data_IF_148541628194
#
_entry.id   IF_148541628194
#
_cell.length_a   1.000
_cell.length_b   1.000
_cell.length_c   1.000
_cell.angle_alpha   90.00
_cell.angle_beta   90.00
_cell.angle_gamma   90.00
#
_symmetry.space_group_name_H-M   'P 1'
#
loop_
_entity.id
_entity.type
_entity.pdbx_description
1 polymer ?
#
# COMPACT_ATOMS: atom_id res chain seq x y z
N UNK A 1 53.17 -0.99 9.77
CA UNK A 1 52.10 -2.24 9.74
C UNK A 1 51.16 -2.29 11.37
N UNK A 2 51.64 -1.87 12.34
CA UNK A 2 50.78 -1.74 13.73
C UNK A 2 49.87 -0.83 13.90
N UNK A 3 50.25 0.44 13.57
CA UNK A 3 49.75 1.64 13.19
C UNK A 3 48.46 1.69 12.78
N UNK A 4 48.50 0.88 11.47
CA UNK A 4 47.13 0.67 10.80
C UNK A 4 45.97 0.12 11.19
N UNK A 5 46.29 -0.95 12.18
CA UNK A 5 45.16 -1.44 12.64
C UNK A 5 44.75 -0.94 13.42
N UNK A 6 45.38 0.25 14.25
CA UNK A 6 44.74 0.94 15.30
C UNK A 6 43.38 1.86 14.56
N UNK A 7 43.84 2.28 13.29
CA UNK A 7 42.93 3.48 12.78
C UNK A 7 41.37 2.28 11.84
N UNK A 8 41.96 1.38 11.73
CA UNK A 8 40.65 0.88 11.19
C UNK A 8 39.92 0.32 12.02
N UNK A 9 40.22 -0.09 13.59
CA UNK A 9 39.44 -0.31 14.73
C UNK A 9 38.78 0.55 15.00
N UNK A 10 38.84 2.09 15.34
CA UNK A 10 38.41 3.53 15.74
C UNK A 10 37.63 3.76 14.57
N UNK A 11 37.50 3.60 13.72
CA UNK A 11 36.62 3.58 12.43
C UNK A 11 35.69 3.09 12.63
N UNK A 12 35.94 1.31 12.86
CA UNK A 12 34.51 0.62 13.13
C UNK A 12 33.73 0.78 14.28
N UNK A 13 34.39 1.40 15.39
CA UNK A 13 33.73 1.63 16.13
C UNK A 13 33.03 3.02 16.30
N UNK A 14 32.72 3.75 15.52
CA UNK A 14 32.23 5.18 15.58
C UNK A 14 30.90 4.86 14.51
N UNK A 15 30.99 3.79 13.35
CA UNK A 15 29.95 3.62 12.63
C UNK A 15 28.71 2.90 13.47
N UNK A 16 28.86 2.29 14.42
CA UNK A 16 27.95 1.27 15.34
C UNK A 16 27.14 2.72 15.94
N UNK A 17 27.70 3.91 16.18
CA UNK A 17 26.64 5.02 16.95
C UNK A 17 26.24 5.99 15.90
N UNK A 18 26.27 5.67 14.72
CA UNK A 18 25.38 6.48 13.52
C UNK A 18 24.17 5.71 12.95
N UNK A 19 24.22 4.36 13.17
CA UNK A 19 23.50 3.73 12.57
C UNK A 19 21.82 3.66 12.92
N UNK A 20 21.79 4.15 14.31
CA UNK A 20 20.03 4.15 14.81
C UNK A 20 19.96 5.93 14.77
N UNK A 21 19.56 6.35 13.33
CA UNK A 21 18.77 7.85 12.84
C UNK A 21 17.27 6.81 12.66
N UNK A 22 16.83 6.34 13.82
CA UNK A 22 15.03 6.06 14.05
C UNK A 22 14.75 7.53 12.64
N UNK A 23 14.23 7.23 11.38
CA UNK A 23 13.38 7.93 11.17
C UNK A 23 12.28 8.31 11.53
N UNK A 24 12.11 9.49 11.91
CA UNK A 24 10.80 10.14 12.77
C UNK A 24 9.53 9.97 11.75
N UNK A 25 9.22 8.86 10.65
CA UNK A 25 7.81 8.57 10.65
C UNK A 25 6.98 9.36 11.68
N UNK A 26 6.68 10.43 12.17
CA UNK A 26 5.24 11.11 12.79
C UNK A 26 4.21 10.74 11.85
N UNK A 27 3.45 9.35 12.36
CA UNK A 27 2.04 8.96 12.02
C UNK A 27 1.25 9.85 13.11
N UNK A 28 0.67 10.91 12.83
CA UNK A 28 -0.27 11.78 13.67
C UNK A 28 -0.87 10.63 13.64
N UNK A 29 -1.49 10.25 14.98
CA UNK A 29 -2.46 9.53 15.22
C UNK A 29 -3.98 10.12 15.36
N UNK A 30 -4.27 10.34 14.59
CA UNK A 30 -5.63 11.19 13.72
C UNK A 30 -6.96 10.34 13.72
N UNK A 31 -6.94 9.87 15.08
CA UNK A 31 -8.20 9.53 15.77
C UNK A 31 -9.13 7.88 14.82
N UNK A 32 -9.12 7.12 15.81
CA UNK A 32 -10.43 6.21 15.55
C UNK A 32 -11.54 7.05 15.23
N UNK A 33 -11.68 7.11 13.23
CA UNK A 33 -12.91 7.51 13.00
C UNK A 33 -13.50 5.66 13.11
N UNK A 34 -14.25 5.55 13.90
CA UNK A 34 -15.23 4.22 14.09
C UNK A 34 -15.67 3.89 12.74
N UNK A 35 -15.69 4.08 11.73
CA UNK A 35 -16.03 4.16 9.98
C UNK A 35 -15.10 3.20 9.65
N UNK A 36 -15.57 2.00 9.07
CA UNK A 36 -13.98 0.94 8.05
C UNK A 36 -14.03 2.22 6.93
N UNK A 37 -12.51 2.46 7.12
CA UNK A 37 -12.59 3.47 5.67
C UNK A 37 -11.88 3.01 4.44
N UNK A 38 -11.86 1.65 4.66
CA UNK A 38 -12.16 0.66 3.23
C UNK A 38 -13.02 -0.68 3.46
N UNK A 39 -13.41 -1.19 2.45
CA UNK A 39 -14.48 -1.90 2.68
C UNK A 39 -14.44 -2.96 1.04
N UNK A 40 -14.57 -3.79 0.74
CA UNK A 40 -15.16 -4.41 -0.30
C UNK A 40 -16.03 -6.06 -0.02
N UNK A 41 -16.58 -6.56 -0.87
CA UNK A 41 -17.12 -8.20 -0.99
C UNK A 41 -17.05 -8.83 -2.06
N UNK A 42 -16.64 -10.03 -1.27
CA UNK A 42 -16.51 -11.25 -2.57
C UNK A 42 -17.51 -12.37 -2.49
N UNK A 43 -18.89 -12.44 -3.27
CA UNK A 43 -20.00 -12.71 -3.31
C UNK A 43 -20.96 -12.33 -1.91
N UNK A 44 -20.83 -13.04 -0.43
CA UNK A 44 -21.75 -12.82 0.57
C UNK A 44 -20.44 -12.36 1.35
N UNK A 45 -18.98 -12.81 1.26
CA UNK A 45 -17.93 -12.52 2.93
C UNK A 45 -17.77 -10.68 2.32
N UNK A 46 -18.30 -10.25 3.27
CA UNK A 46 -17.22 -8.55 3.77
C UNK A 46 -16.15 -8.78 4.12
N UNK A 47 -15.56 -7.84 3.50
CA UNK A 47 -14.04 -7.49 4.74
C UNK A 47 -13.88 -5.95 4.53
N UNK A 48 -13.79 -5.49 5.54
CA UNK A 48 -13.34 -3.60 6.34
C UNK A 48 -12.45 -3.90 7.11
N UNK A 49 -11.61 -2.52 7.19
CA UNK A 49 -10.67 -2.24 8.00
C UNK A 49 -10.51 -0.21 8.02
N UNK A 50 -9.32 -0.08 8.84
CA UNK A 50 -9.57 1.26 8.54
C UNK A 50 -7.49 1.67 7.43
N UNK A 51 -7.81 2.66 6.91
CA UNK A 51 -6.64 3.23 6.13
C UNK A 51 -5.49 3.23 7.27
N UNK A 52 -4.48 3.06 7.10
CA UNK A 52 -2.93 3.07 7.71
C UNK A 52 -2.44 4.29 7.46
N UNK A 53 -2.01 4.12 6.21
CA UNK A 53 -1.41 4.67 5.13
C UNK A 53 -1.11 5.11 3.92
N UNK A 54 -1.62 6.74 3.32
CA UNK A 54 -1.97 6.61 2.00
C UNK A 54 -1.11 7.71 1.53
N UNK A 55 -0.02 7.22 0.20
CA UNK A 55 1.34 8.34 -0.03
C UNK A 55 1.58 8.08 -1.29
N UNK A 56 2.13 9.14 -1.78
CA UNK A 56 2.89 9.31 -3.64
C UNK A 56 3.99 9.19 -3.53
N UNK A 57 4.73 8.53 -4.02
CA UNK A 57 5.93 8.57 -4.74
C UNK A 57 6.07 9.00 -6.44
N UNK A 58 7.19 9.75 -6.10
CA UNK A 58 7.49 9.87 -7.80
C UNK A 58 9.16 9.06 -8.00
N UNK A 59 8.67 8.32 -9.31
CA UNK A 59 10.49 7.94 -9.48
C UNK A 59 10.44 7.79 -11.11
N UNK A 60 11.20 8.81 -11.70
CA UNK A 60 11.43 8.88 -13.25
C UNK A 60 9.98 9.56 -13.84
N UNK A 61 8.80 10.45 -13.32
CA UNK A 61 7.85 10.62 -13.67
C UNK A 61 7.05 10.15 -13.45
N UNK A 62 6.94 9.53 -12.83
CA UNK A 62 5.92 8.35 -12.49
C UNK A 62 5.30 8.69 -11.46
N UNK A 63 4.15 8.94 -11.04
CA UNK A 63 3.88 9.08 -9.19
C UNK A 63 2.57 7.68 -9.20
N UNK A 64 3.01 6.74 -8.06
CA UNK A 64 2.64 6.00 -7.35
C UNK A 64 2.00 5.97 -5.91
N UNK A 65 0.67 5.86 -6.42
CA UNK A 65 -0.44 6.36 -5.15
C UNK A 65 0.07 4.87 -4.64
N UNK A 66 0.46 4.74 -3.11
CA UNK A 66 -0.57 3.54 -2.53
C UNK A 66 -1.06 3.85 -0.99
N UNK A 67 -2.47 2.85 -1.04
CA UNK A 67 -3.18 2.81 -0.46
C UNK A 67 -3.11 1.75 0.76
N UNK A 68 -2.27 1.75 2.12
CA UNK A 68 -2.24 0.48 3.01
C UNK A 68 -3.33 0.51 4.25
N UNK A 69 -4.08 -0.62 4.27
CA UNK A 69 -5.18 -0.64 5.61
C UNK A 69 -5.24 -2.15 6.17
N UNK A 70 -5.55 -1.95 7.39
CA UNK A 70 -5.43 -3.35 8.27
C UNK A 70 -7.08 -3.06 8.82
N UNK A 71 -7.47 -4.85 8.92
CA UNK A 71 -8.47 -4.92 9.47
C UNK A 71 -8.77 -4.38 11.44
N UNK A 72 -9.44 -4.64 11.93
CA UNK A 72 -9.83 -4.11 13.33
C UNK A 72 -8.72 -5.40 13.80
N UNK A 73 -8.93 -6.84 13.89
CA UNK A 73 -8.30 -7.69 14.23
C UNK A 73 -6.72 -7.63 13.86
N UNK A 74 -6.22 -6.91 13.03
CA UNK A 74 -5.17 -6.67 12.33
C UNK A 74 -4.26 -8.13 11.33
N UNK A 75 -5.66 -9.03 11.11
CA UNK A 75 -5.26 -10.55 10.66
C UNK A 75 -5.15 -10.24 9.38
N UNK A 76 -5.96 -9.03 8.64
CA UNK A 76 -6.13 -8.84 7.12
C UNK A 76 -5.58 -7.10 6.79
N UNK A 77 -4.51 -7.09 5.51
CA UNK A 77 -4.07 -6.29 5.19
C UNK A 77 -4.61 -5.82 3.63
N UNK A 78 -4.48 -4.92 3.26
CA UNK A 78 -4.84 -4.52 2.34
C UNK A 78 -3.86 -3.17 1.37
N UNK A 79 -3.40 -3.42 0.34
CA UNK A 79 -2.84 -2.79 -0.66
C UNK A 79 -3.48 -2.48 -1.85
N UNK A 80 -3.74 -1.07 -2.08
CA UNK A 80 -4.60 -0.48 -3.22
C UNK A 80 -3.13 0.56 -4.13
N UNK A 81 -3.22 0.36 -5.39
CA UNK A 81 -2.05 1.43 -5.94
C UNK A 81 -2.65 1.13 -6.83
N UNK A 82 -2.25 3.23 -7.77
CA UNK A 82 -2.50 3.33 -8.77
C UNK A 82 -0.87 4.27 -9.55
N UNK A 83 -0.54 4.08 -10.46
CA UNK A 83 0.74 4.34 -10.95
C UNK A 83 -0.22 5.57 -12.51
N UNK A 84 0.52 6.66 -12.58
CA UNK A 84 -0.03 7.42 -13.56
C UNK A 84 1.33 8.53 -13.45
N UNK A 85 1.61 8.83 -15.03
CA UNK A 85 2.64 10.20 -14.96
C UNK A 85 1.92 11.71 -14.41
N UNK A 86 0.41 11.65 -14.13
CA UNK A 86 -0.67 12.65 -13.84
C UNK A 86 -1.69 12.07 -12.74
N UNK A 87 -1.28 12.02 -11.54
CA UNK A 87 -2.35 11.07 -10.67
C UNK A 87 -2.74 12.52 -9.80
N UNK A 88 -4.67 12.36 -10.04
CA UNK A 88 -5.67 13.55 -10.25
C UNK A 88 -7.04 12.43 -9.95
N UNK A 89 -7.58 13.26 -9.25
CA UNK A 89 -9.07 12.66 -9.32
C UNK A 89 -9.73 11.93 -11.21
N UNK A 90 -10.16 10.56 -10.61
CA UNK A 90 -10.12 9.84 -12.26
C UNK A 90 -10.28 8.52 -11.93
N UNK A 91 -10.53 7.66 -13.22
CA UNK A 91 -10.81 5.77 -13.64
C UNK A 91 -9.41 5.72 -13.79
N UNK A 92 -8.65 4.70 -12.87
CA UNK A 92 -7.69 3.60 -13.21
C UNK A 92 -8.19 2.30 -13.34
N UNK A 93 -7.70 2.14 -14.19
CA UNK A 93 -7.96 0.19 -14.46
C UNK A 93 -6.70 -0.08 -14.68
N UNK A 94 -6.82 -1.66 -14.18
CA UNK A 94 -5.35 -2.76 -14.65
C UNK A 94 -4.97 -2.42 -15.91
N UNK A 95 -3.82 -2.85 -16.58
CA UNK A 95 -2.65 -2.47 -15.20
C UNK A 95 -2.11 -1.40 -14.42
N UNK A 96 -2.94 -0.31 -14.67
CA UNK A 96 -2.42 0.58 -14.00
C UNK A 96 -2.88 1.16 -12.73
N UNK A 97 -3.60 0.18 -11.71
CA UNK A 97 -4.54 -0.48 -10.89
C UNK A 97 -4.53 -1.18 -9.99
N UNK A 98 -4.36 -1.83 -9.41
CA UNK A 98 -4.05 -2.92 -8.38
C UNK A 98 -4.58 -3.22 -6.95
N UNK A 99 -4.82 -4.23 -6.83
CA UNK A 99 -5.12 -4.45 -5.26
C UNK A 99 -4.37 -5.67 -4.93
N UNK A 100 -4.08 -6.02 -3.37
CA UNK A 100 -3.47 -7.08 -3.16
C UNK A 100 -4.09 -7.01 -1.62
N UNK A 101 -4.61 -8.05 -1.31
CA UNK A 101 -5.30 -8.26 -0.04
C UNK A 101 -4.84 -9.88 0.38
N UNK A 102 -4.12 -9.74 1.83
CA UNK A 102 -4.06 -10.87 2.79
C UNK A 102 -4.78 -10.98 3.54
N UNK A 103 -4.59 -12.22 4.38
CA UNK A 103 -5.39 -12.88 5.21
C UNK A 103 -4.51 -13.66 6.17
N UNK A 104 -4.05 -13.43 7.12
CA UNK A 104 -3.11 -14.10 8.09
C UNK A 104 -1.90 -14.13 7.71
N UNK A 105 -1.25 -13.09 6.90
CA UNK A 105 -0.21 -12.55 5.69
C UNK A 105 -0.09 -14.00 4.37
N UNK A 106 -0.88 -14.42 4.84
CA UNK A 106 -1.18 -14.87 2.99
C UNK A 106 -2.34 -14.35 1.92
N UNK A 107 -1.59 -14.15 0.90
CA UNK A 107 -2.38 -13.58 -0.41
C UNK A 107 -3.69 -14.07 -0.19
N UNK A 108 -4.80 -14.07 -0.10
CA UNK A 108 -6.47 -13.98 -0.62
C UNK A 108 -6.80 -13.63 -2.19
N UNK A 109 -6.51 -12.34 -2.70
CA UNK A 109 -6.66 -11.48 -3.40
C UNK A 109 -5.35 -10.89 -4.21
N UNK A 110 -5.24 -11.06 -5.51
CA UNK A 110 -4.79 -9.95 -5.68
C UNK A 110 -4.74 -9.57 -7.29
N UNK A 111 -4.64 -8.58 -8.11
CA UNK A 111 -4.82 -8.26 -9.38
C UNK A 111 -4.27 -8.89 -10.56
N UNK A 112 -4.99 -9.54 -11.69
CA UNK A 112 -4.23 -10.22 -12.70
C UNK A 112 -3.92 -8.91 -13.38
N UNK A 113 -2.68 -8.50 -13.96
CA UNK A 113 -2.41 -7.55 -14.31
C UNK A 113 -2.53 -7.88 -16.20
N UNK A 114 -2.34 -8.84 -16.33
CA UNK A 114 -2.71 -9.53 -17.89
C UNK A 114 -4.32 -9.10 -18.43
N UNK A 115 -5.17 -9.46 -17.55
CA UNK A 115 -6.73 -8.86 -17.55
C UNK A 115 -6.50 -7.40 -17.08
N UNK A 116 -6.42 -6.59 -18.80
CA UNK A 116 -6.67 -5.46 -18.85
C UNK A 116 -8.16 -4.82 -18.77
N UNK A 117 -8.24 -3.77 -17.52
CA UNK A 117 -9.31 -3.20 -17.96
C UNK A 117 -10.74 -4.17 -16.81
N UNK A 118 -10.11 -4.93 -16.17
CA UNK A 118 -10.95 -5.67 -15.44
C UNK A 118 -11.11 -5.54 -13.68
N UNK A 119 -9.88 -4.82 -13.51
CA UNK A 119 -10.03 -3.92 -11.78
C UNK A 119 -10.16 -2.58 -11.95
N UNK A 120 -10.96 -1.93 -11.67
CA UNK A 120 -10.63 -0.66 -11.66
C UNK A 120 -10.86 0.22 -9.77
N UNK A 121 -10.10 1.42 -9.87
CA UNK A 121 -9.90 2.58 -8.87
C UNK A 121 -10.46 3.93 -8.75
N UNK A 122 -11.27 4.03 -8.46
CA UNK A 122 -11.77 5.12 -9.44
C UNK A 122 -11.38 6.71 -7.60
N UNK A 123 -10.60 7.56 -8.10
CA UNK A 123 -10.26 8.17 -7.23
C UNK A 123 -11.43 9.52 -7.20
N UNK A 124 -12.17 9.81 -6.78
CA UNK A 124 -13.02 11.07 -6.62
C UNK A 124 -12.14 12.62 -5.91
N UNK A 125 -10.99 12.07 -5.06
CA UNK A 125 -11.15 12.89 -4.56
C UNK A 125 -9.23 12.78 -4.47
N UNK A 126 -8.14 13.76 -4.60
CA UNK A 126 -6.97 13.94 -4.15
C UNK A 126 -6.31 14.76 -4.15
N UNK A 127 -5.84 14.98 -2.26
CA UNK A 127 -5.22 16.59 -2.27
C UNK A 127 -3.99 16.25 -1.08
N UNK A 128 -3.81 17.47 -0.32
CA UNK A 128 -2.44 17.42 0.85
C UNK A 128 -3.26 16.97 1.96
N UNK A 129 -4.55 16.68 1.93
CA UNK A 129 -5.56 16.08 2.93
C UNK A 129 -5.62 14.69 3.06
N UNK A 130 -5.77 13.96 1.65
CA UNK A 130 -5.87 12.96 1.73
C UNK A 130 -6.25 12.80 0.20
N UNK A 131 -6.43 10.88 0.46
CA UNK A 131 -7.73 10.66 -0.73
C UNK A 131 -8.89 9.70 -0.71
N UNK A 132 -9.72 9.94 -1.73
CA UNK A 132 -11.15 9.11 -1.37
C UNK A 132 -11.52 8.52 -2.57
N UNK A 133 -12.26 7.37 -2.53
CA UNK A 133 -12.60 7.00 -3.70
C UNK A 133 -13.35 5.60 -3.72
N UNK A 134 -13.34 4.35 -4.68
CA UNK A 134 -14.16 3.62 -4.84
C UNK A 134 -13.07 2.72 -5.91
N UNK A 135 -12.99 1.10 -4.87
CA UNK A 135 -12.85 0.22 -6.32
C UNK A 135 -13.92 -1.30 -6.14
N UNK A 136 -13.57 -1.83 -7.52
CA UNK A 136 -14.20 -2.80 -8.01
C UNK A 136 -13.59 -3.40 -9.22
N UNK A 137 -14.03 -5.00 -9.24
CA UNK A 137 -13.57 -5.20 -10.66
C UNK A 137 -13.06 -6.81 -10.67
N UNK A 138 -12.31 -7.53 -11.03
CA UNK A 138 -11.77 -8.44 -11.50
C UNK A 138 -10.66 -8.69 -10.70
N UNK A 139 -10.22 -9.76 -9.68
CA UNK A 139 -9.24 -10.06 -8.93
C UNK A 139 -8.95 -11.82 -8.98
N UNK A 140 -8.00 -12.11 -8.97
CA UNK A 140 -7.63 -13.56 -9.13
C UNK A 140 -7.88 -14.04 -7.46
N UNK A 141 -7.76 -15.03 -6.87
CA UNK A 141 -7.77 -15.67 -5.48
C UNK A 141 -6.29 -16.56 -5.44
N UNK A 142 -6.18 -17.00 -4.56
CA UNK A 142 -4.61 -18.00 -4.46
C UNK A 142 -4.80 -18.79 -4.87
N UNK A 143 -5.61 -19.43 -5.89
CA UNK A 143 -5.33 -20.51 -7.20
C UNK A 143 -4.96 -19.92 -8.50
N UNK A 144 -5.39 -18.59 -8.82
CA UNK A 144 -5.22 -17.90 -9.98
C UNK A 144 -6.98 -17.88 -10.90
N UNK A 145 -8.05 -18.15 -9.79
CA UNK A 145 -8.97 -18.04 -10.42
C UNK A 145 -10.03 -16.29 -10.55
N UNK A 146 -10.22 -16.36 -11.26
CA UNK A 146 -10.89 -15.28 -11.18
C UNK A 146 -12.11 -14.74 -10.39
N UNK A 147 -12.03 -13.98 -9.49
CA UNK A 147 -13.12 -13.19 -8.48
C UNK A 147 -13.78 -11.98 -9.22
N UNK A 148 -15.08 -11.64 -8.90
CA UNK A 148 -15.42 -10.32 -8.62
C UNK A 148 -15.52 -9.87 -6.94
N UNK A 149 -15.00 -8.52 -7.01
CA UNK A 149 -15.00 -7.94 -5.82
C UNK A 149 -15.40 -6.50 -5.98
N UNK A 150 -16.44 -5.96 -5.11
CA UNK A 150 -17.09 -4.49 -5.11
C UNK A 150 -17.60 -3.64 -3.70
#
# INVERSE_FOLDING_TARGET
MKQLKGLIAFFAFVSVFAACKKEYSREKDNGANTLSQWEFKEGATQYNGSVDTAFVDTTGGIQFLTIEGTSLDRSKKISLGVFSQDLKAGTYSSPTAFIDFLDNGAVVYESDITAIGQFTIVISKIDSIGVSGTFSGKVKDSNGNPKDVV
#
